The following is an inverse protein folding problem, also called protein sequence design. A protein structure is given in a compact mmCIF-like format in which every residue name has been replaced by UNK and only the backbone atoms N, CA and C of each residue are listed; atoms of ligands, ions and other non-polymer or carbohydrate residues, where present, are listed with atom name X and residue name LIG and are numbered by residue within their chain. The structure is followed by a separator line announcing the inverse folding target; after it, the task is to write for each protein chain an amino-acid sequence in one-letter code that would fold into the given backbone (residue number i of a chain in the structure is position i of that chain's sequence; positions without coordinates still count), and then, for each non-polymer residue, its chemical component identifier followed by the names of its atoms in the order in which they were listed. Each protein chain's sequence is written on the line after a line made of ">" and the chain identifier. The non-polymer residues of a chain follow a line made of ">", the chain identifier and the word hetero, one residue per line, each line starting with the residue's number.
data_IF_614554718985
#
_entry.id   IF_614554718985
#
_cell.length_a   1.000
_cell.length_b   1.000
_cell.length_c   1.000
_cell.angle_alpha   90.00
_cell.angle_beta   90.00
_cell.angle_gamma   90.00
#
_symmetry.space_group_name_H-M   'P 1'
#
loop_
_entity.id
_entity.type
_entity.pdbx_description
1 polymer ?
#
# COMPACT_ATOMS: atom_id res chain seq x y z
N UNK A 1 13.44 -11.95 9.98
CA UNK A 1 11.82 -11.57 9.82
C UNK A 1 10.68 -12.12 10.12
N UNK A 2 9.75 -11.86 10.16
CA UNK A 2 8.66 -13.07 10.66
C UNK A 2 8.18 -13.01 9.13
N UNK A 3 8.41 -12.92 8.37
CA UNK A 3 8.23 -13.66 6.94
C UNK A 3 9.17 -14.55 6.62
N UNK A 4 8.69 -15.78 6.11
CA UNK A 4 9.85 -17.06 5.97
C UNK A 4 10.04 -16.58 4.23
N UNK A 5 11.36 -16.93 3.87
CA UNK A 5 12.20 -16.87 2.93
C UNK A 5 11.00 -18.29 1.75
N UNK A 6 10.48 -19.15 2.04
CA UNK A 6 9.11 -19.93 1.40
C UNK A 6 8.38 -18.84 1.26
N UNK A 7 7.39 -17.91 2.11
CA UNK A 7 6.55 -17.31 1.84
C UNK A 7 7.16 -16.09 0.04
N UNK A 8 8.56 -15.14 0.79
CA UNK A 8 8.89 -14.62 -0.13
C UNK A 8 9.03 -15.23 -1.51
N UNK A 9 9.34 -16.14 -1.71
CA UNK A 9 9.54 -17.22 -2.79
C UNK A 9 8.46 -17.68 -3.33
N UNK A 10 7.52 -17.71 -2.69
CA UNK A 10 5.77 -17.90 -3.22
C UNK A 10 5.32 -16.82 -3.41
N UNK A 11 5.52 -15.56 -2.96
CA UNK A 11 5.13 -14.18 -3.55
C UNK A 11 5.54 -14.12 -4.69
N UNK A 12 6.89 -14.32 -5.26
CA UNK A 12 7.30 -14.04 -6.23
C UNK A 12 7.23 -14.20 -7.53
N UNK A 13 6.88 -16.06 -7.24
CA UNK A 13 6.38 -16.55 -8.36
C UNK A 13 4.66 -16.49 -8.42
N UNK A 14 3.82 -15.85 -7.74
CA UNK A 14 2.25 -15.98 -8.05
C UNK A 14 2.13 -14.55 -8.47
N UNK A 15 3.32 -13.58 -8.35
CA UNK A 15 3.11 -11.92 -8.22
C UNK A 15 3.44 -12.60 -9.71
N UNK A 16 4.40 -13.18 -10.41
CA UNK A 16 4.88 -13.10 -11.56
C UNK A 16 3.85 -13.93 -12.68
N UNK A 17 3.71 -14.98 -12.16
CA UNK A 17 1.77 -15.24 -12.43
C UNK A 17 0.72 -14.53 -12.81
N UNK A 18 0.81 -14.22 -11.83
CA UNK A 18 -0.65 -13.27 -12.02
C UNK A 18 -0.35 -12.09 -13.45
N UNK A 19 1.09 -11.14 -13.39
CA UNK A 19 1.07 -10.68 -14.13
C UNK A 19 1.00 -11.20 -15.46
N UNK A 20 1.81 -12.07 -15.84
CA UNK A 20 1.68 -12.83 -16.96
C UNK A 20 0.30 -13.04 -17.89
N UNK A 21 -0.60 -13.52 -16.81
CA UNK A 21 -2.08 -14.21 -16.82
C UNK A 21 -2.77 -12.55 -16.92
N UNK A 22 -2.46 -11.55 -16.34
CA UNK A 22 -3.01 -10.40 -16.75
C UNK A 22 -3.08 -10.00 -18.28
N UNK A 23 -2.11 -9.99 -18.06
CA UNK A 23 -1.44 -9.14 -19.85
C UNK A 23 -1.55 -10.23 -21.21
N UNK A 24 -1.65 -11.38 -20.87
CA UNK A 24 -1.44 -12.38 -21.94
C UNK A 24 -3.42 -13.13 -22.04
N UNK A 25 -3.65 -12.80 -21.06
CA UNK A 25 -5.67 -13.63 -21.39
C UNK A 25 -6.45 -12.80 -21.61
N UNK A 26 -7.46 -13.15 -22.25
CA UNK A 26 -8.22 -12.17 -22.80
C UNK A 26 -9.76 -11.71 -21.77
N UNK A 27 -9.91 -11.06 -21.47
CA UNK A 27 -9.57 -9.37 -21.98
C UNK A 27 -8.09 -9.40 -21.66
N UNK A 28 -7.13 -9.01 -22.38
CA UNK A 28 -5.89 -8.66 -22.11
C UNK A 28 -5.68 -7.14 -21.84
N UNK A 29 -4.74 -7.00 -20.55
CA UNK A 29 -4.47 -5.46 -20.08
C UNK A 29 -2.85 -5.50 -20.42
N UNK A 30 -2.99 -4.23 -21.13
CA UNK A 30 -1.68 -3.64 -22.20
C UNK A 30 -0.59 -3.57 -20.82
N UNK A 31 -1.07 -3.21 -19.31
CA UNK A 31 -0.22 -2.28 -18.68
C UNK A 31 -0.47 -3.67 -17.57
N UNK A 32 0.89 -3.86 -16.65
CA UNK A 32 0.96 -4.97 -15.80
C UNK A 32 -0.26 -4.39 -14.46
N UNK A 33 -1.04 -5.64 -14.22
CA UNK A 33 -1.95 -4.76 -12.78
C UNK A 33 -1.38 -3.90 -12.09
N UNK A 34 -1.54 -3.12 -11.21
CA UNK A 34 -1.18 -2.60 -10.24
C UNK A 34 -1.53 -3.85 -8.50
N UNK A 35 -0.82 -4.32 -7.78
CA UNK A 35 -0.97 -4.90 -6.42
C UNK A 35 -1.18 -4.70 -5.35
N UNK A 36 -1.82 -4.70 -4.13
CA UNK A 36 -1.63 -4.43 -3.15
C UNK A 36 -1.54 -5.81 -2.17
N UNK A 37 -0.23 -5.00 -1.23
CA UNK A 37 -0.33 -6.27 -0.30
C UNK A 37 -0.78 -6.07 1.34
N UNK A 38 -1.33 -6.94 1.68
CA UNK A 38 -1.82 -7.17 3.34
C UNK A 38 -1.19 -7.95 3.85
N UNK A 39 -0.71 -7.43 5.25
CA UNK A 39 0.21 -8.56 6.19
C UNK A 39 -0.13 -7.87 7.58
N UNK A 40 -0.07 -8.08 8.55
CA UNK A 40 -0.26 -7.81 9.72
C UNK A 40 0.42 -6.92 10.57
N UNK A 41 1.94 -7.55 10.54
CA UNK A 41 3.07 -6.84 11.22
C UNK A 41 3.94 -5.66 10.77
N UNK A 42 4.50 -4.86 10.74
CA UNK A 42 5.03 -3.86 10.18
C UNK A 42 6.60 -4.41 9.63
N UNK A 43 6.84 -4.59 8.62
CA UNK A 43 8.42 -4.31 8.14
C UNK A 43 9.03 -3.42 8.92
N UNK A 44 10.91 -3.33 9.00
CA UNK A 44 11.77 -2.24 9.31
C UNK A 44 11.68 -1.29 8.54
N UNK A 45 10.96 -1.39 7.71
CA UNK A 45 11.21 -0.09 6.65
C UNK A 45 10.28 0.90 7.49
N UNK A 46 8.96 0.70 7.81
CA UNK A 46 8.28 1.64 8.01
C UNK A 46 8.69 2.64 9.30
N UNK A 47 9.72 2.64 10.05
CA UNK A 47 10.79 3.17 10.89
C UNK A 47 11.58 4.08 10.34
N UNK A 48 11.46 4.15 9.10
CA UNK A 48 12.44 5.42 7.95
C UNK A 48 11.26 6.50 7.57
N UNK A 49 9.89 6.32 7.81
CA UNK A 49 9.41 7.26 8.01
C UNK A 49 9.14 8.62 9.26
N UNK A 50 9.35 9.82 8.85
CA UNK A 50 9.11 10.95 9.89
C UNK A 50 7.93 11.42 9.67
N UNK A 51 7.71 12.70 10.57
CA UNK A 51 6.71 13.74 10.68
C UNK A 51 6.48 14.28 9.04
N UNK A 52 7.31 14.66 8.51
CA UNK A 52 8.00 15.38 7.08
C UNK A 52 7.55 14.56 5.94
N UNK A 53 7.66 13.09 6.15
CA UNK A 53 7.05 12.19 4.79
C UNK A 53 6.17 11.20 4.52
N UNK A 54 5.28 11.35 6.01
CA UNK A 54 3.90 10.92 5.50
C UNK A 54 2.59 11.60 6.02
N UNK A 55 1.48 10.24 5.61
CA UNK A 55 -0.13 11.83 5.57
C UNK A 55 -0.45 10.83 6.76
N UNK A 56 -1.22 11.13 7.74
CA UNK A 56 -2.00 10.75 9.16
C UNK A 56 -1.15 10.83 10.36
N UNK A 57 -1.07 10.40 11.05
CA UNK A 57 -0.28 10.21 12.77
C UNK A 57 0.44 8.84 12.77
N UNK A 58 1.39 8.97 13.31
CA UNK A 58 2.75 8.01 14.31
C UNK A 58 2.75 8.26 15.82
N UNK A 59 1.93 7.97 16.38
CA UNK A 59 1.50 8.15 17.88
C UNK A 59 2.86 7.28 18.73
N UNK A 60 2.77 5.83 18.27
CA UNK A 60 3.94 4.92 18.96
C UNK A 60 5.02 4.73 18.07
N UNK A 61 5.77 3.91 19.39
CA UNK A 61 7.29 3.02 17.69
C UNK A 61 6.47 2.26 16.54
N UNK A 62 7.62 1.53 15.57
CA UNK A 62 7.12 0.41 15.18
C UNK A 62 7.48 -0.75 15.69
N UNK A 63 6.44 -1.42 15.85
CA UNK A 63 6.64 -2.74 16.70
C UNK A 63 7.01 -3.86 15.17
N UNK A 64 8.01 -4.07 14.30
CA UNK A 64 8.68 -4.53 13.53
C UNK A 64 9.80 -5.57 13.77
N UNK A 65 10.09 -6.65 13.23
CA UNK A 65 11.02 -7.65 13.85
C UNK A 65 12.55 -7.13 13.42
N UNK A 66 13.26 -7.10 14.44
CA UNK A 66 14.63 -7.17 14.73
C UNK A 66 15.75 -7.52 13.23
N UNK A 67 15.23 -8.31 12.93
CA UNK A 67 15.99 -8.83 11.38
C UNK A 67 15.18 -8.71 10.50
N UNK A 68 15.53 -8.29 9.28
CA UNK A 68 14.56 -7.90 7.91
C UNK A 68 15.19 -9.15 7.12
N UNK A 69 13.90 -9.42 6.67
CA UNK A 69 13.98 -10.63 5.82
C UNK A 69 14.32 -10.31 4.34
N UNK A 70 14.04 -9.33 3.83
CA UNK A 70 13.66 -8.56 2.46
C UNK A 70 12.67 -8.60 1.50
N UNK A 71 11.43 -8.65 2.66
CA UNK A 71 10.65 -8.81 1.98
C UNK A 71 9.85 -7.32 1.06
N UNK A 72 10.08 -6.25 1.82
CA UNK A 72 10.44 -4.89 1.14
C UNK A 72 10.78 -4.72 -0.27
N UNK A 73 12.39 -5.19 -0.22
CA UNK A 73 13.24 -5.50 -1.31
C UNK A 73 12.19 -6.13 -2.68
N UNK A 74 12.04 -7.44 -1.67
CA UNK A 74 11.16 -8.47 -3.09
C UNK A 74 9.55 -7.92 -3.60
N UNK A 75 9.21 -6.83 -3.17
CA UNK A 75 7.99 -6.39 -3.35
C UNK A 75 8.40 -4.68 -4.07
N UNK A 76 9.57 -4.33 -4.02
CA UNK A 76 10.24 -3.48 -5.45
C UNK A 76 10.57 -3.89 -6.69
N UNK A 77 11.32 -5.15 -6.10
CA UNK A 77 11.90 -5.98 -7.35
C UNK A 77 10.83 -6.70 -8.16
N UNK A 78 9.80 -6.89 -7.64
CA UNK A 78 8.50 -7.98 -8.61
C UNK A 78 7.71 -6.31 -9.59
N UNK A 79 8.24 -5.08 -8.59
CA UNK A 79 7.66 -3.75 -9.59
C UNK A 79 6.19 -3.67 -9.69
N UNK A 80 5.16 -4.42 -9.10
CA UNK A 80 3.65 -4.66 -9.69
C UNK A 80 3.32 -4.46 -7.84
N UNK A 81 3.54 -4.18 -7.05
CA UNK A 81 3.15 -3.90 -5.53
C UNK A 81 3.05 -2.13 -5.24
N UNK A 82 1.58 -1.29 -5.28
CA UNK A 82 1.44 -0.33 -4.93
C UNK A 82 1.39 0.40 -4.15
N UNK A 83 0.84 -0.52 -3.07
CA UNK A 83 0.92 -0.14 -1.68
C UNK A 83 0.67 -1.14 -0.91
N UNK A 84 1.60 -1.05 0.57
CA UNK A 84 1.01 -2.38 1.41
C UNK A 84 0.98 -1.80 2.81
N UNK A 85 0.01 -2.73 3.14
CA UNK A 85 -1.27 -2.02 4.20
C UNK A 85 -0.42 -3.42 5.53
N UNK A 86 -0.88 -2.53 7.18
CA UNK A 86 -0.24 -3.14 8.07
C UNK A 86 -1.22 -2.41 9.18
N UNK A 87 -0.78 -3.28 10.40
CA UNK A 87 -1.62 -3.36 11.68
C UNK A 87 -0.90 -3.37 12.52
N UNK A 88 -1.28 -3.88 13.65
CA UNK A 88 -0.46 -4.06 15.07
C UNK A 88 -0.26 -2.93 15.83
N UNK A 89 0.37 -1.82 15.47
CA UNK A 89 0.90 -0.54 16.04
C UNK A 89 -1.22 0.19 16.23
N UNK A 90 -1.42 0.00 17.28
CA UNK A 90 -3.31 0.55 16.92
C UNK A 90 -3.16 1.98 17.04
N UNK A 91 -2.16 2.76 17.60
CA UNK A 91 -2.46 4.49 17.27
C UNK A 91 -1.55 5.12 16.34
N UNK A 92 -0.53 4.34 15.39
CA UNK A 92 -0.10 4.58 14.08
C UNK A 92 -1.41 4.37 12.91
N UNK A 93 -1.79 5.08 12.13
CA UNK A 93 -2.21 5.23 11.41
C UNK A 93 -1.85 6.40 9.51
N UNK A 94 -0.55 6.47 9.76
CA UNK A 94 0.24 7.08 8.85
C UNK A 94 -0.01 6.32 7.85
N UNK A 95 0.11 6.98 5.94
CA UNK A 95 0.85 6.39 5.25
C UNK A 95 1.66 6.76 4.47
N UNK A 96 3.22 6.59 4.02
CA UNK A 96 4.49 7.29 3.38
C UNK A 96 4.83 6.68 2.28
N UNK A 97 5.33 6.76 1.60
CA UNK A 97 6.02 6.33 0.01
C UNK A 97 7.29 5.87 -0.12
N UNK A 98 7.90 4.81 0.11
CA UNK A 98 9.45 4.46 0.13
C UNK A 98 9.48 3.45 -0.81
N UNK A 99 10.44 4.36 -1.62
CA UNK A 99 10.76 3.12 -3.38
C UNK A 99 9.46 2.89 -3.99
N UNK A 100 8.60 3.87 -4.61
CA UNK A 100 7.42 3.51 -5.19
C UNK A 100 6.44 3.06 -4.33
N UNK A 101 7.11 2.23 -3.57
CA UNK A 101 5.19 1.51 -3.11
C UNK A 101 4.85 2.72 -1.75
N UNK A 102 3.63 2.91 -1.77
CA UNK A 102 2.85 3.00 -0.41
C UNK A 102 3.08 2.18 0.79
N UNK A 103 3.75 2.37 2.05
CA UNK A 103 3.36 1.85 3.04
C UNK A 103 2.58 2.35 3.94
N UNK A 104 1.27 1.84 4.51
CA UNK A 104 0.21 2.08 5.44
C UNK A 104 -0.39 1.35 6.89
N UNK A 105 -0.46 2.29 7.54
CA UNK A 105 -0.96 1.79 8.52
C UNK A 105 -2.19 1.76 8.87
N UNK A 106 -3.19 1.11 8.93
CA UNK A 106 -4.81 0.85 9.37
C UNK A 106 -5.44 1.86 10.17
N UNK A 107 -4.76 1.99 11.08
CA UNK A 107 -5.44 2.23 12.48
C UNK A 107 -5.82 1.11 13.02
N UNK A 108 -6.31 1.43 14.64
CA UNK A 108 -6.64 0.59 15.36
C UNK A 108 -8.58 0.40 15.27
N UNK A 109 -8.84 -0.46 14.70
CA UNK A 109 -10.45 -0.23 14.14
C UNK A 109 -11.36 -0.73 15.72
N UNK A 110 -10.51 -2.31 16.58
CA UNK A 110 -11.42 -3.11 17.30
C UNK A 110 -11.34 -2.47 18.39
N UNK A 111 -12.12 -2.67 19.49
CA UNK A 111 -12.24 -2.54 20.94
C UNK A 111 -11.93 -3.24 21.87
N UNK A 112 -11.26 -4.20 21.32
CA UNK A 112 -11.21 -5.15 22.58
C UNK A 112 -9.13 -5.26 22.59
N UNK A 113 -8.87 -4.33 21.90
CA UNK A 113 -7.19 -4.27 21.80
C UNK A 113 -6.97 -2.64 22.39
N UNK A 114 -6.13 -2.21 22.66
CA UNK A 114 -5.66 -1.67 23.55
C UNK A 114 -5.95 -0.26 22.17
N UNK A 115 -5.96 0.86 22.79
CA UNK A 115 -5.72 2.70 22.06
C UNK A 115 -5.43 3.49 22.82
N UNK A 116 -6.03 5.15 22.31
CA UNK A 116 -5.48 5.78 23.38
C UNK A 116 -6.67 7.02 23.80
N UNK A 117 -6.79 7.39 25.16
CA UNK A 117 -7.95 8.42 25.31
C UNK A 117 -8.05 9.75 24.32
N UNK A 118 -8.87 10.15 23.86
CA UNK A 118 -9.66 10.97 22.77
C UNK A 118 -8.58 10.72 21.30
N UNK A 119 -8.77 9.38 21.16
CA UNK A 119 -8.23 9.14 20.11
C UNK A 119 -9.10 8.35 19.12
N UNK A 120 -10.18 8.64 18.64
CA UNK A 120 -11.58 8.17 18.22
C UNK A 120 -11.10 6.61 16.71
N UNK A 121 -11.56 5.47 17.29
CA UNK A 121 -11.25 4.40 16.00
C UNK A 121 -11.33 4.76 14.93
N UNK A 122 -10.55 3.66 14.13
CA UNK A 122 -10.87 3.72 12.35
C UNK A 122 -10.82 2.93 11.79
N UNK A 123 -11.00 3.00 10.91
CA UNK A 123 -10.80 2.31 9.35
C UNK A 123 -10.52 2.66 8.52
N UNK A 124 -9.53 1.58 7.77
CA UNK A 124 -8.51 3.06 6.47
C UNK A 124 -9.66 1.95 5.42
N UNK A 125 -9.78 2.80 4.69
CA UNK A 125 -10.71 2.61 3.35
C UNK A 125 -9.62 2.32 2.16
N UNK A 126 -9.71 1.29 1.34
CA UNK A 126 -9.35 1.40 -0.09
C UNK A 126 -10.17 1.30 -0.87
N UNK A 127 -10.11 2.08 -1.91
CA UNK A 127 -11.17 2.01 -3.10
C UNK A 127 -10.20 2.03 -4.39
N UNK A 128 -10.42 1.05 -4.91
CA UNK A 128 -9.92 0.11 -6.68
C UNK A 128 -10.93 0.77 -7.56
N UNK A 129 -10.96 1.78 -8.15
CA UNK A 129 -11.79 2.06 -9.74
C UNK A 129 -10.58 0.98 -11.27
N UNK A 130 -11.67 1.12 -11.55
CA UNK A 130 -11.19 0.34 -12.41
C UNK A 130 -11.92 1.43 -13.77
N UNK A 131 -10.67 1.47 -14.77
CA UNK A 131 -11.63 2.29 -16.16
C UNK A 131 -12.65 1.77 -17.36
N UNK A 132 -13.27 2.37 -17.85
CA UNK A 132 -14.48 2.22 -18.60
C UNK A 132 -14.10 2.67 -20.08
N UNK A 133 -13.51 2.46 -20.81
CA UNK A 133 -13.77 3.09 -22.34
C UNK A 133 -15.21 4.02 -22.62
N UNK A 134 -14.78 4.68 -23.73
CA UNK A 134 -16.09 5.41 -24.74
C UNK A 134 -17.05 4.38 -24.99
N UNK A 135 -17.33 3.14 -25.32
CA UNK A 135 -17.71 2.15 -25.83
C UNK A 135 -18.13 1.74 -24.34
N UNK A 136 -18.15 1.62 -23.21
CA UNK A 136 -18.47 1.34 -22.39
C UNK A 136 -17.55 0.08 -21.49
N UNK A 137 -16.94 -0.69 -21.85
CA UNK A 137 -16.26 -1.93 -21.28
C UNK A 137 -15.39 -1.37 -20.44
N UNK A 138 -15.03 -2.69 -19.45
CA UNK A 138 -14.63 -2.50 -18.40
C UNK A 138 -12.77 -2.60 -18.93
N UNK A 139 -11.75 -1.89 -18.19
CA UNK A 139 -10.26 -1.97 -18.50
C UNK A 139 -9.92 -2.30 -17.32
N UNK A 140 -8.31 -2.15 -17.10
CA UNK A 140 -7.86 -2.55 -15.88
C UNK A 140 -8.02 -1.46 -14.69
N UNK A 141 -7.24 -1.13 -13.47
CA UNK A 141 -7.58 -0.69 -12.72
C UNK A 141 -6.81 0.62 -13.20
N UNK A 142 -7.47 1.53 -12.98
CA UNK A 142 -7.39 3.20 -13.64
C UNK A 142 -6.95 3.82 -12.58
N UNK A 143 -7.31 3.79 -10.82
CA UNK A 143 -6.78 4.21 -9.99
C UNK A 143 -7.34 3.92 -8.37
N UNK A 144 -5.68 3.96 -7.42
CA UNK A 144 -6.03 3.35 -6.01
C UNK A 144 -6.04 4.67 -5.27
N UNK A 145 -7.28 4.67 -4.81
CA UNK A 145 -7.24 5.89 -3.61
C UNK A 145 -7.34 5.53 -1.92
N UNK A 146 -6.95 6.00 -0.61
CA UNK A 146 -7.19 5.66 0.47
C UNK A 146 -7.75 6.66 1.34
N UNK A 147 -8.40 6.30 2.01
CA UNK A 147 -8.60 7.56 2.86
C UNK A 147 -9.17 6.77 4.60
N UNK A 148 -9.42 7.40 5.56
CA UNK A 148 -9.71 6.65 6.40
C UNK A 148 -11.20 6.86 7.27
N UNK A 149 -11.94 6.40 8.36
CA UNK A 149 -13.55 6.92 8.73
C UNK A 149 -13.10 6.98 9.97
N UNK A 150 -13.28 7.81 10.76
CA UNK A 150 -13.41 7.74 12.19
C UNK A 150 -14.34 6.95 13.02
N UNK A 151 -14.38 6.71 13.90
CA UNK A 151 -15.33 5.93 14.67
C UNK A 151 -15.83 7.32 15.91
N UNK A 152 -16.19 8.15 15.15
CA UNK A 152 -17.12 9.16 16.01
C UNK A 152 -18.41 9.43 15.60
N UNK A 153 -19.64 10.02 16.00
CA UNK A 153 -20.88 10.39 15.48
C UNK A 153 -20.86 10.40 13.73
N UNK A 154 -19.81 11.07 13.32
CA UNK A 154 -20.48 11.36 11.84
C UNK A 154 -19.63 10.65 10.42
N UNK A 155 -18.87 9.29 11.53
CA UNK A 155 -17.91 8.83 10.49
C UNK A 155 -17.06 9.68 9.74
N UNK A 156 -16.18 10.54 10.35
CA UNK A 156 -15.68 11.07 9.77
C UNK A 156 -14.54 10.70 8.95
N UNK A 157 -14.66 11.40 7.73
CA UNK A 157 -13.52 10.69 6.26
C UNK A 157 -12.67 12.09 6.96
N UNK A 158 -11.19 11.66 6.81
CA UNK A 158 -9.80 12.14 6.65
C UNK A 158 -8.83 11.87 5.45
N UNK A 159 -7.85 12.49 5.59
CA UNK A 159 -6.76 12.33 4.74
C UNK A 159 -6.69 11.45 3.92
N UNK A 160 -7.91 12.09 3.06
CA UNK A 160 -7.54 11.23 1.01
C UNK A 160 -7.00 11.44 0.33
N UNK A 161 -6.29 10.22 -0.08
CA UNK A 161 -4.73 9.76 -0.44
C UNK A 161 -5.15 9.44 -2.02
N UNK A 162 -4.51 9.56 -3.19
CA UNK A 162 -4.45 8.80 -4.15
C UNK A 162 -2.82 8.14 -3.84
N UNK A 163 -2.91 6.39 -4.17
CA UNK A 163 -2.14 5.61 -3.91
C UNK A 163 -1.42 5.11 -5.02
N UNK A 164 -2.13 5.15 -6.14
CA UNK A 164 -1.57 4.91 -7.30
C UNK A 164 -2.61 5.38 -8.38
N UNK A 165 -2.04 6.15 -9.92
CA UNK A 165 -3.10 6.10 -10.58
C UNK A 165 -2.35 5.69 -11.85
N UNK A 166 -3.34 5.66 -13.35
CA UNK A 166 -2.97 5.41 -14.71
C UNK A 166 -2.29 6.39 -15.03
N UNK A 167 -1.14 6.55 -15.28
CA UNK A 167 -0.25 7.90 -15.91
C UNK A 167 0.71 8.69 -14.96
N UNK A 168 0.51 8.77 -13.76
CA UNK A 168 1.12 9.14 -12.87
C UNK A 168 2.80 8.97 -13.15
N UNK A 169 3.36 7.36 -13.67
CA UNK A 169 4.20 6.82 -13.87
C UNK A 169 5.24 7.32 -14.88
N UNK A 170 5.01 7.64 -16.05
CA UNK A 170 5.34 7.71 -17.52
C UNK A 170 6.53 9.09 -17.47
N UNK A 171 6.26 9.94 -16.44
CA UNK A 171 7.32 11.39 -16.61
C UNK A 171 7.91 11.57 -15.77
N UNK A 172 9.15 10.86 -15.36
CA UNK A 172 10.28 10.47 -14.06
C UNK A 172 11.45 9.79 -14.66
N UNK A 173 12.11 10.20 -15.20
CA UNK A 173 13.22 9.91 -15.77
C UNK A 173 14.22 9.63 -16.90
N UNK A 174 14.04 10.34 -17.73
CA UNK A 174 15.05 10.33 -18.49
C UNK A 174 15.98 12.10 -18.69
N UNK A 175 16.53 12.75 -17.57
CA UNK A 175 17.48 13.26 -17.64
C UNK A 175 18.53 12.96 -18.09
N UNK A 176 19.31 12.98 -19.00
CA UNK A 176 20.45 12.89 -19.99
C UNK A 176 21.16 13.66 -18.76
N UNK A 177 22.02 13.15 -17.92
CA UNK A 177 23.10 14.02 -17.65
C UNK A 177 24.31 13.76 -18.89
N UNK A 178 24.42 14.59 -19.95
CA UNK A 178 25.66 14.41 -20.91
C UNK A 178 26.67 15.74 -20.43
N UNK A 179 27.35 15.64 -19.45
CA UNK A 179 28.81 17.29 -19.77
C UNK A 179 29.02 16.92 -19.20
#
# INVERSE_FOLDING_TARGET
>A
GWIKASQEAWFRKTSSSLQKNYTSQQPSQKEPAPALAYFHIPLPEFSSFTASNFTGVKQEGISSPSINSGFFTTMVEAGDVKAAFIGHDHINDFCGKLTGIQLCYAGGFGYHAYGKAGWSRRARVVSVQLEKTESGEWQGVKSIKTWKRLDDQHLTTIDSEVLWNRGSNGRGGKDHDRS
#
